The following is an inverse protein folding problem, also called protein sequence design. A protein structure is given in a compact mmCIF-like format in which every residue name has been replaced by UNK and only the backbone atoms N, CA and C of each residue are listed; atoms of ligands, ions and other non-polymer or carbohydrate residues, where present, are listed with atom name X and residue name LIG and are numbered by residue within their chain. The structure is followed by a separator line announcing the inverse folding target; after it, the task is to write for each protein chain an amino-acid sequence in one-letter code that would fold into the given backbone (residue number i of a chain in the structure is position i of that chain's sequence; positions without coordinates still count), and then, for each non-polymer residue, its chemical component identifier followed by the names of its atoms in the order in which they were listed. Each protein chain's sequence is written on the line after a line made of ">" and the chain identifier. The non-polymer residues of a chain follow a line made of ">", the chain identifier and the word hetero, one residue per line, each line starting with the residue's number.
data_IF_737879002561
#
_entry.id   IF_737879002561
#
_cell.length_a   1.000
_cell.length_b   1.000
_cell.length_c   1.000
_cell.angle_alpha   90.00
_cell.angle_beta   90.00
_cell.angle_gamma   90.00
#
_symmetry.space_group_name_H-M   'P 1'
#
loop_
_entity.id
_entity.type
_entity.pdbx_description
1 polymer ?
#
# COMPACT_ATOMS: atom_id res chain seq x y z
N UNK A 1 5.93 15.74 4.77
CA UNK A 1 5.63 14.38 4.99
C UNK A 1 5.93 13.53 3.92
N UNK A 2 6.91 12.88 3.74
CA UNK A 2 7.70 12.10 3.56
C UNK A 2 7.42 10.53 2.65
N UNK A 3 6.49 9.93 2.13
CA UNK A 3 5.95 8.84 1.63
C UNK A 3 6.45 7.88 0.67
N UNK A 4 7.10 6.66 1.19
CA UNK A 4 7.52 5.60 0.28
C UNK A 4 6.55 4.41 -0.11
N UNK A 5 5.96 3.94 -0.90
CA UNK A 5 5.37 2.75 -1.40
C UNK A 5 6.14 1.60 -2.25
N UNK A 6 6.51 0.64 -2.21
CA UNK A 6 7.29 -0.63 -2.70
C UNK A 6 6.51 -1.96 -2.44
N UNK A 7 5.78 -2.66 -3.38
CA UNK A 7 6.33 -4.27 -3.71
C UNK A 7 7.85 -4.42 -3.50
N UNK A 8 8.00 -5.22 -2.37
CA UNK A 8 9.02 -5.72 -2.19
C UNK A 8 9.39 -7.17 -2.45
N UNK A 9 8.74 -8.14 -3.22
CA UNK A 9 8.86 -9.22 -3.50
C UNK A 9 9.58 -10.40 -2.04
N UNK A 10 8.96 -10.23 -0.54
CA UNK A 10 9.26 -10.19 0.51
C UNK A 10 11.04 -10.91 0.07
N UNK A 11 11.37 -9.27 0.01
CA UNK A 11 12.55 -8.65 0.18
C UNK A 11 13.96 -9.45 -0.66
N UNK A 12 12.82 -10.20 -1.65
CA UNK A 12 14.06 -10.64 -2.79
C UNK A 12 14.50 -9.56 -3.93
N UNK A 13 16.08 -9.49 -4.02
CA UNK A 13 15.83 -8.93 -5.15
C UNK A 13 16.11 -9.60 -6.42
N UNK A 14 16.61 -8.92 -7.23
CA UNK A 14 16.87 -9.43 -9.05
C UNK A 14 18.43 -10.51 -9.06
N UNK A 15 19.17 -10.53 -7.92
CA UNK A 15 20.29 -11.69 -7.24
C UNK A 15 19.51 -12.77 -5.99
N UNK A 16 18.26 -12.53 -6.32
CA UNK A 16 17.55 -13.87 -5.87
C UNK A 16 18.10 -14.05 -4.46
N UNK A 17 18.51 -12.86 -3.52
CA UNK A 17 18.89 -12.81 -2.38
C UNK A 17 17.56 -12.29 -1.63
N UNK A 18 16.87 -12.88 -0.38
CA UNK A 18 16.08 -12.19 0.47
C UNK A 18 16.86 -11.33 1.25
N UNK A 19 16.69 -9.84 1.45
CA UNK A 19 17.46 -9.24 2.77
C UNK A 19 16.52 -7.71 2.48
N UNK A 20 15.77 -7.96 4.06
CA UNK A 20 15.06 -6.75 4.26
C UNK A 20 15.78 -5.39 4.86
N UNK A 21 16.34 -5.56 5.57
CA UNK A 21 17.94 -4.86 5.92
C UNK A 21 18.40 -3.94 4.49
N UNK A 22 17.94 -4.38 3.44
CA UNK A 22 18.78 -4.06 1.83
C UNK A 22 17.52 -3.00 1.52
N UNK A 23 16.34 -3.54 2.10
CA UNK A 23 15.06 -2.80 1.16
C UNK A 23 14.86 -1.32 2.20
N UNK A 24 15.10 -1.09 3.57
CA UNK A 24 15.42 -0.39 4.36
C UNK A 24 16.36 0.44 4.31
N UNK A 25 17.65 -0.20 3.72
CA UNK A 25 19.13 0.54 3.35
C UNK A 25 18.52 1.76 2.25
N UNK A 26 17.97 0.55 1.02
CA UNK A 26 17.54 1.48 0.00
C UNK A 26 16.97 2.85 0.39
N UNK A 27 15.14 2.22 0.63
CA UNK A 27 14.53 3.34 1.12
C UNK A 27 14.73 4.41 1.84
N UNK A 28 15.94 4.33 2.53
CA UNK A 28 16.57 5.63 3.15
C UNK A 28 17.32 6.14 2.43
N UNK A 29 18.17 6.00 1.61
CA UNK A 29 19.33 6.63 0.64
C UNK A 29 17.87 7.31 -0.45
N UNK A 30 16.82 6.89 -0.91
CA UNK A 30 15.98 7.88 -1.59
C UNK A 30 15.50 9.23 -0.42
N UNK A 31 14.75 9.03 0.73
CA UNK A 31 14.36 9.63 1.46
C UNK A 31 14.99 9.58 3.21
N UNK A 32 15.12 10.59 4.21
CA UNK A 32 14.24 10.40 5.35
C UNK A 32 12.85 10.18 5.14
N UNK A 33 12.06 9.47 4.93
CA UNK A 33 11.03 9.29 5.19
C UNK A 33 9.82 8.82 6.31
N UNK A 34 8.79 9.62 5.93
CA UNK A 34 7.69 9.37 7.58
C UNK A 34 6.87 8.24 7.50
N UNK A 35 7.03 7.54 6.14
CA UNK A 35 6.14 6.43 6.03
C UNK A 35 6.48 6.02 5.43
N UNK A 36 6.74 4.03 5.64
CA UNK A 36 6.89 3.03 4.21
C UNK A 36 5.99 2.51 4.24
N UNK A 37 5.34 2.21 3.43
CA UNK A 37 4.44 1.28 2.82
C UNK A 37 4.85 0.07 2.13
N UNK A 38 4.70 -1.47 2.19
CA UNK A 38 5.15 -2.19 1.52
C UNK A 38 3.87 -3.13 0.93
N UNK A 39 4.46 -4.06 0.20
CA UNK A 39 3.84 -5.03 -0.23
C UNK A 39 4.39 -6.71 -0.37
N UNK A 40 4.06 -7.64 -0.45
CA UNK A 40 4.32 -8.57 -0.61
C UNK A 40 5.36 -8.79 0.86
N UNK A 41 5.00 -9.32 1.62
CA UNK A 41 6.04 -9.03 2.94
C UNK A 41 5.03 -10.35 3.65
N UNK A 42 6.27 -11.57 3.74
CA UNK A 42 5.97 -12.34 4.33
C UNK A 42 7.10 -13.25 5.56
N UNK A 43 5.51 -13.95 6.04
CA UNK A 43 6.47 -14.77 7.38
C UNK A 43 6.41 -15.91 7.51
N UNK A 44 7.02 -16.83 7.72
CA UNK A 44 7.21 -18.00 7.86
C UNK A 44 6.75 -18.86 6.48
N UNK A 45 7.18 -18.24 5.13
CA UNK A 45 6.73 -18.80 4.20
C UNK A 45 8.24 -19.42 3.16
N UNK A 46 8.65 -20.18 3.25
CA UNK A 46 9.82 -21.24 2.55
C UNK A 46 9.60 -21.58 1.33
N UNK A 47 8.50 -21.39 1.04
CA UNK A 47 8.15 -21.96 -0.22
C UNK A 47 7.88 -20.94 -1.45
N UNK A 48 8.79 -19.76 -0.63
CA UNK A 48 8.55 -18.31 -1.60
C UNK A 48 10.15 -18.38 -2.22
N UNK A 49 10.57 -18.34 -3.33
CA UNK A 49 12.12 -18.54 -3.51
C UNK A 49 12.87 -17.66 -2.69
N UNK A 50 13.44 -18.34 -2.81
CA UNK A 50 15.01 -17.89 -1.24
C UNK A 50 14.27 -17.62 -0.18
N UNK A 51 13.03 -17.30 -0.06
CA UNK A 51 12.56 -17.47 1.20
C UNK A 51 13.06 -18.61 2.28
N UNK A 52 12.92 -18.01 3.82
CA UNK A 52 12.99 -18.40 4.88
C UNK A 52 11.91 -18.60 6.00
N UNK A 53 12.21 -19.24 7.06
CA UNK A 53 11.15 -18.91 7.97
C UNK A 53 10.92 -17.63 8.99
N UNK A 54 11.76 -16.56 8.24
CA UNK A 54 11.37 -15.36 9.16
C UNK A 54 10.08 -14.57 9.12
N UNK A 55 10.38 -14.25 10.42
CA UNK A 55 9.27 -13.17 10.13
C UNK A 55 9.80 -11.46 9.78
N UNK A 56 9.17 -11.28 8.18
CA UNK A 56 10.32 -10.17 8.01
C UNK A 56 9.26 -8.76 8.64
N UNK A 57 7.49 -9.16 9.31
CA UNK A 57 6.46 -8.22 9.88
C UNK A 57 7.60 -7.64 11.07
N UNK A 58 8.06 -8.71 11.83
CA UNK A 58 8.85 -7.71 12.90
C UNK A 58 10.21 -7.65 13.11
N UNK A 59 11.24 -8.40 11.60
CA UNK A 59 12.02 -7.80 10.79
C UNK A 59 12.09 -6.65 10.63
N UNK A 60 11.09 -6.26 9.68
CA UNK A 60 10.78 -4.65 9.52
C UNK A 60 10.49 -3.89 10.86
N UNK A 61 9.77 -3.65 11.56
CA UNK A 61 10.03 -3.14 13.00
C UNK A 61 10.99 -2.79 14.02
N UNK A 62 11.91 -4.14 13.82
CA UNK A 62 13.28 -4.15 14.74
C UNK A 62 14.00 -3.37 13.74
N UNK A 63 13.97 -2.67 12.42
CA UNK A 63 14.87 -1.97 11.40
C UNK A 63 14.33 -0.78 11.35
N UNK A 64 13.09 -0.50 11.98
CA UNK A 64 12.56 1.13 11.70
C UNK A 64 12.14 1.25 13.27
N UNK A 65 13.39 1.36 14.46
CA UNK A 65 13.05 1.89 15.17
C UNK A 65 12.31 3.54 15.43
N UNK A 66 11.27 3.19 16.33
CA UNK A 66 10.30 4.66 16.56
C UNK A 66 9.21 4.92 15.08
N UNK A 67 9.41 3.70 14.36
CA UNK A 67 7.72 3.45 13.91
C UNK A 67 6.82 2.48 14.13
N UNK A 68 5.64 2.59 14.04
CA UNK A 68 4.22 1.98 14.65
C UNK A 68 4.13 1.48 13.07
N UNK A 69 4.42 -0.30 13.16
CA UNK A 69 3.94 -1.15 12.30
C UNK A 69 2.76 -1.43 12.08
N UNK A 70 1.99 -2.03 11.10
CA UNK A 70 0.62 -1.81 11.07
C UNK A 70 0.69 -3.19 9.52
N UNK A 71 0.58 -4.12 10.44
CA UNK A 71 0.50 -5.71 9.53
C UNK A 71 -0.80 -5.93 8.96
N UNK A 72 -1.08 -5.95 7.42
CA UNK A 72 -2.04 -6.33 6.67
C UNK A 72 -2.24 -7.77 6.12
N UNK A 73 -2.52 -8.89 6.98
CA UNK A 73 -2.50 -9.91 6.35
C UNK A 73 -3.45 -10.37 5.55
N UNK A 74 -3.39 -10.42 4.72
CA UNK A 74 -4.02 -11.52 3.34
C UNK A 74 -3.84 -12.55 3.76
N UNK A 75 -3.16 -13.17 3.28
CA UNK A 75 -2.90 -15.26 3.91
C UNK A 75 -2.65 -15.43 5.07
N UNK A 76 -3.04 -16.09 5.58
CA UNK A 76 -2.77 -16.53 7.04
C UNK A 76 -3.42 -18.09 6.99
N UNK A 77 -2.35 -19.24 6.56
CA UNK A 77 -2.65 -20.88 6.14
C UNK A 77 -1.94 -21.60 7.20
N UNK A 78 -2.29 -22.54 7.64
CA UNK A 78 -1.11 -23.19 8.58
C UNK A 78 -0.26 -23.73 7.82
N UNK A 79 1.19 -24.35 8.62
CA UNK A 79 2.51 -24.13 7.56
C UNK A 79 2.72 -25.85 7.96
N UNK A 80 1.86 -26.63 8.22
CA UNK A 80 1.99 -27.93 8.41
C UNK A 80 2.66 -28.85 9.74
N UNK A 81 3.20 -27.53 10.51
CA UNK A 81 4.30 -27.73 11.38
C UNK A 81 3.81 -27.54 12.84
N UNK A 82 2.20 -26.91 13.15
CA UNK A 82 2.05 -26.15 13.86
C UNK A 82 2.04 -25.18 14.04
N UNK A 83 2.51 -23.99 12.80
CA UNK A 83 2.22 -23.09 13.22
C UNK A 83 1.66 -22.45 11.76
N UNK A 84 2.19 -21.35 11.48
CA UNK A 84 1.18 -20.06 10.81
C UNK A 84 2.18 -19.84 9.69
N UNK A 85 1.90 -19.69 8.09
CA UNK A 85 2.78 -18.47 7.25
C UNK A 85 1.90 -17.93 6.65
N UNK A 86 2.30 -16.64 7.04
CA UNK A 86 1.41 -15.27 6.71
C UNK A 86 1.81 -14.49 5.40
N UNK A 87 1.31 -13.86 4.92
CA UNK A 87 1.37 -12.87 3.63
C UNK A 87 0.80 -11.80 3.33
N UNK A 88 1.22 -10.47 3.18
CA UNK A 88 0.57 -9.13 2.86
C UNK A 88 1.09 -8.48 2.80
N UNK A 89 0.38 -7.02 3.45
CA UNK A 89 1.08 -5.65 3.69
C UNK A 89 1.68 -5.17 5.08
N UNK A 90 2.74 -4.19 4.84
CA UNK A 90 2.92 -3.56 5.57
C UNK A 90 3.23 -2.64 5.77
N UNK A 91 2.06 -0.92 6.80
CA UNK A 91 2.69 0.06 6.49
C UNK A 91 3.38 0.49 8.12
N UNK A 92 4.34 1.31 7.70
CA UNK A 92 5.46 1.69 8.95
C UNK A 92 5.17 3.12 8.51
N UNK A 93 4.66 3.93 9.97
CA UNK A 93 4.89 5.69 10.07
C UNK A 93 5.43 5.54 11.48
N UNK A 94 6.51 6.63 11.73
CA UNK A 94 6.80 7.90 12.77
C UNK A 94 5.94 8.24 13.23
N UNK A 95 4.29 8.71 12.81
CA UNK A 95 3.88 9.55 13.38
C UNK A 95 2.69 8.77 14.16
N UNK A 96 2.25 9.39 15.28
CA UNK A 96 1.03 8.64 15.90
C UNK A 96 0.09 8.27 15.60
N UNK A 97 -0.25 6.80 15.57
CA UNK A 97 -1.61 6.27 14.83
C UNK A 97 -2.59 6.16 15.85
N UNK A 98 -3.70 7.35 15.46
CA UNK A 98 -4.79 7.13 16.51
C UNK A 98 -5.51 5.87 16.32
N UNK A 99 -5.35 5.68 14.91
CA UNK A 99 -6.62 4.20 14.55
C UNK A 99 -6.22 3.51 13.50
N UNK A 100 -5.85 2.00 13.52
CA UNK A 100 -5.46 1.60 12.33
C UNK A 100 -6.89 0.20 12.11
N UNK A 101 -7.54 0.36 11.31
CA UNK A 101 -8.55 -0.60 10.40
C UNK A 101 -7.47 -1.63 9.07
N UNK A 102 -8.11 -2.87 8.96
CA UNK A 102 -8.20 -3.68 8.24
C UNK A 102 -9.12 -4.09 7.59
N UNK A 103 -8.95 -3.88 6.55
CA UNK A 103 -10.56 -4.31 4.96
C UNK A 103 -9.99 -5.54 4.44
N UNK A 104 -10.52 -6.64 4.67
CA UNK A 104 -10.11 -7.93 3.95
C UNK A 104 -11.46 -7.35 2.45
N UNK A 105 -10.75 -7.38 1.13
CA UNK A 105 -11.25 -7.06 0.41
C UNK A 105 -11.69 -7.92 -0.62
N UNK A 106 -13.09 -7.90 -1.45
CA UNK A 106 -13.83 -8.93 -1.91
C UNK A 106 -13.10 -10.00 -2.51
N UNK A 107 -13.38 -11.10 -1.98
CA UNK A 107 -12.22 -12.22 -2.83
C UNK A 107 -13.53 -13.65 -3.25
N UNK A 108 -13.74 -13.62 -4.20
CA UNK A 108 -14.52 -14.72 -4.89
C UNK A 108 -13.89 -15.79 -5.73
N UNK A 109 -14.17 -17.06 -5.44
CA UNK A 109 -14.46 -17.94 -6.56
C UNK A 109 -14.20 -17.91 -7.71
N UNK A 110 -12.59 -18.01 -8.41
CA UNK A 110 -12.24 -17.65 -9.62
C UNK A 110 -11.63 -19.13 -10.25
N UNK A 111 -11.36 -18.99 -11.39
CA UNK A 111 -10.97 -19.43 -12.20
C UNK A 111 -9.22 -19.61 -12.50
N UNK A 112 -8.69 -18.97 -12.11
CA UNK A 112 -7.49 -18.56 -12.24
C UNK A 112 -6.68 -18.36 -10.87
N UNK A 113 -5.50 -18.61 -10.73
CA UNK A 113 -4.99 -18.23 -9.01
C UNK A 113 -5.33 -16.86 -8.62
N UNK A 114 -5.67 -16.92 -7.05
CA UNK A 114 -5.93 -15.99 -7.07
C UNK A 114 -5.83 -15.91 -5.09
N UNK A 115 -5.47 -15.18 -4.42
CA UNK A 115 -5.60 -14.68 -2.98
C UNK A 115 -6.45 -13.78 -2.33
N UNK A 116 -6.63 -13.97 -1.21
CA UNK A 116 -7.19 -12.83 -0.13
C UNK A 116 -5.98 -11.98 0.13
N UNK A 117 -7.21 -10.19 -0.41
CA UNK A 117 -6.23 -9.10 -0.38
C UNK A 117 -6.37 -8.35 0.53
N UNK A 118 -5.84 -7.72 1.10
CA UNK A 118 -6.19 -6.51 2.34
C UNK A 118 -5.76 -5.51 1.98
N UNK A 119 -6.78 -4.14 2.56
CA UNK A 119 -6.22 -3.11 2.54
C UNK A 119 -6.08 -2.51 3.93
N UNK A 120 -5.17 -2.20 4.12
CA UNK A 120 -4.54 -1.16 5.63
C UNK A 120 -5.06 0.12 5.56
N UNK A 121 -5.87 0.65 6.37
CA UNK A 121 -5.99 2.27 6.92
C UNK A 121 -5.99 2.30 8.30
N UNK A 122 -4.99 3.59 8.45
CA UNK A 122 -4.45 4.06 9.62
C UNK A 122 -4.67 5.64 9.55
N UNK A 123 -5.17 5.85 10.25
CA UNK A 123 -5.63 7.55 10.91
C UNK A 123 -4.16 7.98 11.23
N UNK A 124 -3.32 8.54 11.02
CA UNK A 124 -2.10 9.21 11.49
C UNK A 124 -1.95 10.59 11.85
N UNK A 125 -1.13 11.13 12.66
CA UNK A 125 -1.81 12.36 13.32
C UNK A 125 -0.07 12.88 12.58
N UNK A 126 -0.09 13.43 11.37
CA UNK A 126 1.00 14.38 10.94
C UNK A 126 1.11 15.77 10.96
N UNK A 127 2.22 16.29 10.33
CA UNK A 127 2.12 17.76 10.57
C UNK A 127 0.90 18.45 9.55
N UNK A 128 0.29 17.96 8.35
CA UNK A 128 -0.90 18.38 7.64
C UNK A 128 -2.20 18.05 8.20
N UNK A 129 -1.86 17.62 9.12
CA UNK A 129 -3.63 17.26 10.32
C UNK A 129 -3.73 15.68 9.99
N UNK A 130 -4.66 15.01 10.79
CA UNK A 130 -5.45 14.10 10.39
C UNK A 130 -5.41 13.55 9.29
N UNK A 131 -3.92 12.32 8.90
CA UNK A 131 -4.46 11.75 7.34
C UNK A 131 -4.80 10.33 7.41
N UNK A 132 -6.09 9.64 6.82
CA UNK A 132 -5.62 8.24 6.49
C UNK A 132 -4.68 7.98 5.79
N UNK A 133 -3.53 6.80 6.02
CA UNK A 133 -2.77 5.85 5.12
C UNK A 133 -3.18 5.05 4.88
N UNK A 134 -3.53 4.76 3.62
CA UNK A 134 -3.69 3.33 2.84
C UNK A 134 -3.09 2.51 2.66
N UNK A 135 -2.37 1.53 2.22
CA UNK A 135 -1.97 0.84 1.43
C UNK A 135 -2.84 -0.76 1.13
N UNK A 136 -2.43 -1.32 -0.16
CA UNK A 136 -2.94 -2.72 -0.53
C UNK A 136 -2.26 -3.09 -1.46
N UNK A 137 -2.46 -4.77 -2.08
CA UNK A 137 -1.82 -4.94 -3.11
C UNK A 137 -3.40 -5.72 -3.77
N UNK A 138 -3.27 -5.68 -4.82
CA UNK A 138 -4.71 -5.95 -5.89
C UNK A 138 -4.34 -7.26 -6.64
N UNK A 139 -5.24 -7.62 -7.06
CA UNK A 139 -5.13 -9.32 -7.67
C UNK A 139 -4.76 -9.10 -9.03
N UNK A 140 -3.72 -9.85 -9.46
CA UNK A 140 -2.76 -9.84 -10.11
C UNK A 140 -3.85 -10.65 -11.52
N UNK A 141 -3.98 -11.32 -11.81
CA UNK A 141 -4.99 -12.46 -12.59
C UNK A 141 -6.43 -12.27 -13.27
N UNK A 142 -6.82 -11.11 -12.46
CA UNK A 142 -8.48 -11.25 -12.64
C UNK A 142 -8.71 -10.31 -12.64
N UNK A 143 -9.13 -9.36 -13.67
CA UNK A 143 -9.80 -7.98 -13.63
C UNK A 143 -10.98 -7.71 -12.97
N UNK A 144 -11.69 -8.92 -12.91
CA UNK A 144 -13.74 -9.09 -12.36
C UNK A 144 -12.94 -8.96 -10.74
N UNK A 145 -12.14 -9.66 -10.37
CA UNK A 145 -11.73 -9.19 -8.85
C UNK A 145 -11.05 -8.15 -8.69
N UNK A 146 -10.10 -8.01 -8.92
CA UNK A 146 -9.65 -6.12 -9.04
C UNK A 146 -10.85 -5.15 -9.21
N UNK A 147 -11.96 -5.61 -10.48
CA UNK A 147 -12.74 -4.06 -9.67
C UNK A 147 -13.55 -4.11 -8.97
N UNK A 148 -13.62 -5.60 -8.43
CA UNK A 148 -14.50 -5.86 -7.30
C UNK A 148 -13.86 -4.97 -5.79
N UNK A 149 -12.35 -5.64 -5.63
CA UNK A 149 -11.18 -5.22 -4.89
C UNK A 149 -11.37 -3.65 -4.60
N UNK A 150 -11.28 -3.13 -6.05
CA UNK A 150 -11.55 -1.32 -6.33
C UNK A 150 -12.91 -0.91 -5.54
N UNK A 151 -14.15 -1.78 -5.79
CA UNK A 151 -15.67 -1.15 -5.34
C UNK A 151 -15.12 -1.36 -3.81
N UNK A 152 -14.54 -2.01 -2.89
CA UNK A 152 -14.16 -2.18 -1.35
C UNK A 152 -12.88 -1.03 -1.22
N UNK A 153 -12.28 -0.96 -2.16
CA UNK A 153 -12.01 0.32 -1.36
C UNK A 153 -12.44 1.63 -1.64
N UNK A 154 -13.21 1.90 -2.51
CA UNK A 154 -14.14 2.90 -2.75
C UNK A 154 -14.92 2.89 -1.45
N UNK A 155 -15.86 2.04 -1.64
CA UNK A 155 -16.72 1.60 -0.16
C UNK A 155 -16.51 1.99 1.33
N UNK A 156 -14.88 1.56 1.27
CA UNK A 156 -13.92 2.42 2.65
C UNK A 156 -13.94 3.42 2.49
N UNK A 157 -13.02 4.02 1.32
CA UNK A 157 -13.21 5.74 1.84
C UNK A 157 -14.57 6.20 1.66
N UNK A 158 -15.39 6.13 1.05
CA UNK A 158 -16.85 6.54 1.38
C UNK A 158 -17.45 6.43 3.03
N UNK A 159 -17.45 5.27 3.51
CA UNK A 159 -17.64 4.86 5.03
C UNK A 159 -16.91 6.01 5.78
N UNK A 160 -15.45 6.15 5.81
CA UNK A 160 -14.64 6.76 6.31
C UNK A 160 -15.13 8.35 6.55
N UNK A 161 -15.23 8.67 5.36
CA UNK A 161 -15.52 10.30 5.32
C UNK A 161 -16.88 10.46 5.71
N UNK A 162 -18.12 9.62 5.57
CA UNK A 162 -19.59 9.43 6.27
C UNK A 162 -19.12 9.23 7.71
N UNK A 163 -18.31 8.30 8.07
CA UNK A 163 -17.84 8.48 9.74
C UNK A 163 -16.65 9.91 10.18
N UNK A 164 -16.77 10.42 9.07
CA UNK A 164 -15.89 11.67 10.00
C UNK A 164 -16.75 13.24 9.80
N UNK A 165 -18.04 13.07 8.79
CA UNK A 165 -18.91 14.19 8.70
C UNK A 165 -19.40 13.74 9.91
N UNK A 166 -19.92 12.52 10.43
CA UNK A 166 -21.32 12.32 11.52
C UNK A 166 -20.30 11.43 12.68
N UNK A 167 -19.40 12.11 13.41
CA UNK A 167 -18.63 11.21 14.42
C UNK A 167 -19.92 11.12 15.62
N UNK A 168 -19.55 9.87 16.03
CA UNK A 168 -19.99 8.99 17.13
C UNK A 168 -20.65 9.88 18.35
N UNK A 169 -21.70 9.53 19.31
CA UNK A 169 -21.12 9.88 20.77
C UNK A 169 -19.67 9.17 21.48
N UNK A 170 -19.11 10.00 22.04
CA UNK A 170 -18.15 9.34 23.08
C UNK A 170 -18.42 8.62 23.86
N UNK A 171 -17.76 7.70 24.36
CA UNK A 171 -17.86 6.56 25.12
C UNK A 171 -16.49 6.45 26.15
N UNK A 172 -16.55 5.73 27.13
CA UNK A 172 -15.73 4.91 28.07
C UNK A 172 -15.11 3.76 26.69
N UNK A 173 -13.83 3.34 27.42
CA UNK A 173 -12.61 2.61 27.31
C UNK A 173 -12.99 2.21 25.86
N UNK A 174 -13.04 1.56 25.00
CA UNK A 174 -13.61 0.92 23.43
C UNK A 174 -14.60 2.16 22.69
N UNK A 175 -15.54 3.07 23.15
CA UNK A 175 -15.86 3.89 23.25
C UNK A 175 -15.40 4.98 22.59
N UNK A 176 -14.48 5.07 23.34
CA UNK A 176 -13.39 6.95 22.66
C UNK A 176 -13.59 6.31 21.83
N UNK A 177 -13.65 8.12 21.81
CA UNK A 177 -13.23 9.39 20.17
C UNK A 177 -11.97 8.78 20.21
N UNK A 178 -11.92 8.58 18.66
CA UNK A 178 -10.23 8.75 17.96
C UNK A 178 -10.67 9.78 17.02
N UNK A 179 -9.61 10.17 16.71
CA UNK A 179 -9.05 11.20 15.57
C UNK A 179 -9.58 10.15 14.43
N UNK A 180 -10.24 10.99 13.57
CA UNK A 180 -10.83 10.87 12.08
C UNK A 180 -10.69 12.03 11.00
N UNK A 181 -10.06 11.75 9.59
CA UNK A 181 -9.34 12.19 8.37
C UNK A 181 -10.51 11.71 7.13
N UNK A 182 -11.00 13.65 6.34
CA UNK A 182 -11.28 13.02 5.05
C UNK A 182 -10.23 12.93 4.63
N UNK A 183 -8.91 13.78 4.58
CA UNK A 183 -7.59 13.47 3.90
C UNK A 183 -7.30 11.85 3.75
N UNK A 184 -6.70 11.42 2.41
CA UNK A 184 -6.25 10.23 2.51
C UNK A 184 -5.21 10.28 1.24
N UNK A 185 -4.18 9.01 1.78
CA UNK A 185 -3.29 8.70 0.76
C UNK A 185 -3.40 6.82 0.42
N UNK A 186 -3.94 6.59 -0.98
CA UNK A 186 -3.65 5.56 -1.07
C UNK A 186 -2.64 4.87 -1.86
N UNK A 187 -1.90 4.00 -1.65
CA UNK A 187 -0.98 3.65 -2.21
C UNK A 187 -0.95 1.93 -2.41
N UNK A 188 0.10 1.40 -3.51
CA UNK A 188 0.30 -0.21 -3.58
C UNK A 188 0.14 -0.03 -4.59
N UNK A 189 0.96 -1.79 -5.08
CA UNK A 189 0.72 -2.59 -5.96
C UNK A 189 -0.72 -2.94 -6.45
N UNK A 190 -1.36 -1.98 -7.62
CA UNK A 190 -2.89 -2.44 -7.77
C UNK A 190 -3.00 -3.39 -9.03
N UNK A 191 -1.46 -3.48 -9.82
CA UNK A 191 -1.77 -4.57 -11.07
C UNK A 191 -3.12 -4.54 -12.07
N UNK A 192 -2.65 -2.71 -12.18
CA UNK A 192 -3.58 -1.95 -12.98
C UNK A 192 -2.33 -1.01 -14.22
N UNK A 193 -2.39 -0.72 -15.33
CA UNK A 193 -2.09 -0.22 -16.51
C UNK A 193 -2.65 0.98 -16.08
N UNK A 194 -1.88 2.30 -16.09
CA UNK A 194 -2.65 3.80 -16.66
C UNK A 194 -3.70 3.71 -17.13
N UNK A 195 -4.12 2.99 -18.38
CA UNK A 195 -5.47 3.22 -19.47
C UNK A 195 -6.37 1.99 -18.92
N UNK A 196 -6.31 1.50 -17.68
CA UNK A 196 -6.67 0.17 -17.23
C UNK A 196 -8.38 0.97 -16.93
N UNK A 197 -9.24 0.65 -17.75
CA UNK A 197 -10.75 1.01 -17.07
C UNK A 197 -11.19 0.82 -15.42
N UNK A 198 -10.44 0.01 -14.95
CA UNK A 198 -10.50 -0.61 -13.67
C UNK A 198 -9.96 1.01 -12.61
N UNK A 199 -8.85 1.10 -12.83
CA UNK A 199 -7.69 2.09 -12.48
C UNK A 199 -8.82 3.52 -12.59
N UNK A 200 -9.68 3.45 -13.89
CA UNK A 200 -10.27 4.90 -14.00
C UNK A 200 -11.28 5.02 -13.31
N UNK A 201 -12.24 3.61 -13.16
CA UNK A 201 -13.13 3.58 -12.39
C UNK A 201 -12.92 3.93 -10.56
N UNK A 202 -11.66 3.69 -10.02
CA UNK A 202 -10.98 3.71 -9.01
C UNK A 202 -10.51 5.47 -9.00
N UNK A 203 -10.68 5.90 -9.71
CA UNK A 203 -10.66 7.71 -9.83
C UNK A 203 -11.80 8.11 -10.21
N UNK A 204 -12.66 7.17 -10.34
CA UNK A 204 -14.11 8.47 -10.91
C UNK A 204 -14.21 9.19 -9.70
N UNK A 205 -15.06 9.86 -10.00
CA UNK A 205 -16.07 10.48 -9.23
C UNK A 205 -17.03 10.18 -8.32
N UNK A 206 -17.40 10.36 -6.76
CA UNK A 206 -18.67 9.96 -6.63
C UNK A 206 -19.90 10.73 -6.57
N UNK A 207 -20.88 9.68 -6.52
CA UNK A 207 -22.37 10.20 -7.08
C UNK A 207 -22.26 11.51 -5.94
N UNK A 208 -22.57 10.95 -4.64
CA UNK A 208 -23.07 12.15 -3.35
C UNK A 208 -21.49 13.36 -3.46
N UNK A 209 -20.86 13.03 -4.21
CA UNK A 209 -20.06 14.43 -3.96
C UNK A 209 -18.68 14.36 -2.97
N UNK A 210 -18.47 13.31 -2.75
CA UNK A 210 -17.38 12.59 -2.09
C UNK A 210 -16.19 12.69 -2.61
N UNK A 211 -14.48 13.09 -2.08
CA UNK A 211 -13.67 13.81 -2.62
C UNK A 211 -13.44 12.33 -3.57
N UNK A 212 -12.66 12.60 -4.53
CA UNK A 212 -12.38 10.93 -5.01
C UNK A 212 -10.75 11.08 -5.18
N UNK A 213 -10.18 10.24 -5.34
CA UNK A 213 -9.17 10.05 -5.64
C UNK A 213 -8.15 10.37 -6.65
N UNK A 214 -7.09 11.37 -6.65
CA UNK A 214 -5.93 11.74 -7.56
C UNK A 214 -4.81 10.61 -7.50
N UNK A 215 -4.63 10.99 -8.89
CA UNK A 215 -3.17 9.66 -9.32
C UNK A 215 -2.07 11.02 -9.00
N UNK A 216 -1.24 10.98 -8.01
CA UNK A 216 -0.24 11.99 -8.09
C UNK A 216 0.87 11.95 -9.03
N UNK A 217 1.13 11.08 -9.69
CA UNK A 217 2.47 11.13 -11.06
C UNK A 217 1.86 12.67 -11.72
N UNK A 218 0.38 12.32 -12.72
CA UNK A 218 0.09 13.38 -13.48
C UNK A 218 0.15 14.72 -12.80
N UNK A 219 -0.54 14.49 -11.79
CA UNK A 219 -0.65 16.04 -10.74
C UNK A 219 0.59 17.18 -10.41
N UNK A 220 1.51 16.13 -10.38
CA UNK A 220 2.93 16.92 -10.25
C UNK A 220 4.00 16.38 -11.42
N UNK A 221 4.05 15.47 -12.26
CA UNK A 221 5.14 16.09 -13.32
C UNK A 221 4.29 16.03 -15.12
N UNK A 222 2.46 16.65 -14.86
CA UNK A 222 2.21 17.15 -15.70
C UNK A 222 1.33 15.69 -16.69
N UNK A 223 2.44 15.99 -18.08
CA UNK A 223 1.78 15.38 -18.88
C UNK A 223 3.01 13.61 -19.18
N UNK A 224 4.00 14.38 -18.30
CA UNK A 224 5.20 13.03 -18.31
C UNK A 224 4.15 11.49 -18.18
N UNK A 225 4.77 10.55 -19.31
CA UNK A 225 4.11 8.72 -19.20
C UNK A 225 4.62 8.47 -17.42
N UNK A 226 3.88 7.89 -17.08
CA UNK A 226 4.13 7.17 -15.44
C UNK A 226 5.34 6.13 -16.21
N UNK A 227 6.46 6.45 -15.09
CA UNK A 227 7.28 5.52 -15.44
C UNK A 227 7.01 3.51 -14.94
N UNK A 228 8.01 2.80 -15.71
CA UNK A 228 7.23 1.65 -15.46
C UNK A 228 8.01 0.96 -13.50
N UNK A 229 7.14 0.39 -13.00
CA UNK A 229 7.02 0.53 -11.60
C UNK A 229 7.78 -1.41 -11.64
N UNK A 230 6.91 -2.02 -12.32
CA UNK A 230 7.65 -3.40 -12.47
C UNK A 230 7.93 -4.07 -13.60
N UNK A 231 8.43 -5.12 -13.93
CA UNK A 231 9.04 -5.75 -15.11
C UNK A 231 10.14 -4.84 -16.01
N UNK A 232 11.04 -4.27 -15.12
CA UNK A 232 11.89 -3.68 -15.58
C UNK A 232 13.38 -4.38 -15.93
N UNK A 233 13.62 -5.46 -15.22
CA UNK A 233 15.48 -5.97 -15.18
C UNK A 233 14.88 -7.76 -15.52
N UNK A 234 13.60 -8.14 -15.36
CA UNK A 234 13.12 -9.34 -15.35
C UNK A 234 11.64 -9.51 -15.99
N UNK A 235 11.25 -9.72 -17.26
CA UNK A 235 9.99 -9.41 -17.84
C UNK A 235 9.36 -11.10 -17.49
N UNK A 236 9.53 -11.91 -16.54
CA UNK A 236 8.77 -13.09 -16.73
C UNK A 236 7.32 -13.11 -16.45
N UNK A 237 6.79 -11.53 -16.10
CA UNK A 237 5.20 -11.31 -15.51
C UNK A 237 4.79 -10.71 -16.88
N UNK A 238 5.46 -10.01 -17.73
CA UNK A 238 5.23 -9.11 -18.75
C UNK A 238 6.17 -8.11 -19.28
N UNK A 239 5.58 -7.24 -19.57
CA UNK A 239 6.62 -6.13 -20.35
C UNK A 239 7.10 -4.96 -19.39
N UNK A 240 7.99 -4.03 -19.18
CA UNK A 240 7.96 -2.98 -18.28
C UNK A 240 6.64 -1.99 -18.00
N UNK A 241 6.30 -1.91 -16.75
CA UNK A 241 5.01 -1.22 -16.72
C UNK A 241 4.57 -0.69 -15.37
N UNK A 242 3.57 0.42 -15.65
CA UNK A 242 3.44 1.03 -14.14
C UNK A 242 2.51 0.01 -13.82
N UNK A 243 2.54 -0.30 -12.26
CA UNK A 243 1.39 -1.19 -11.38
C UNK A 243 1.56 -0.57 -10.11
N UNK A 244 2.41 0.59 -10.13
CA UNK A 244 2.53 0.87 -8.13
C UNK A 244 1.96 2.35 -8.59
N UNK A 245 0.95 2.50 -7.72
CA UNK A 245 0.61 4.31 -7.59
C UNK A 245 0.58 4.42 -6.34
N UNK A 246 0.49 6.20 -6.21
CA UNK A 246 0.33 7.19 -5.09
C UNK A 246 -0.65 7.83 -5.38
N UNK A 247 -2.01 7.39 -4.93
CA UNK A 247 -3.51 8.29 -5.30
C UNK A 247 -3.38 9.08 -3.54
N UNK A 248 -3.86 10.24 -3.69
CA UNK A 248 -4.57 10.84 -2.42
C UNK A 248 -6.12 12.06 -2.77
N UNK A 249 -6.16 12.15 -2.05
CA UNK A 249 -7.66 13.06 -1.73
C UNK A 249 -7.21 14.71 -2.40
N UNK A 250 -7.82 15.49 -2.78
CA UNK A 250 -7.91 16.85 -3.81
C UNK A 250 -6.96 17.20 -3.06
N UNK A 251 -7.41 17.54 -1.73
CA UNK A 251 -6.46 18.93 -0.32
C UNK A 251 -5.43 18.02 -0.28
N UNK A 252 -4.91 16.60 -0.28
CA UNK A 252 -3.42 16.30 -0.37
C UNK A 252 -2.55 16.46 -1.92
N UNK A 253 -3.06 16.11 -2.77
CA UNK A 253 -2.77 16.33 -3.69
C UNK A 253 -2.31 17.42 -4.11
N UNK A 254 -3.41 18.62 -4.35
CA UNK A 254 -2.42 20.30 -3.99
C UNK A 254 -1.31 20.08 -3.13
N UNK A 255 -0.95 19.50 -2.10
CA UNK A 255 -0.03 19.52 -1.49
C UNK A 255 1.46 19.05 -1.83
N UNK A 256 1.04 18.14 -2.50
CA UNK A 256 1.95 17.15 -3.47
C UNK A 256 3.02 17.88 -4.28
N UNK A 257 4.84 18.09 -3.95
CA UNK A 257 5.75 18.58 -4.55
C UNK A 257 6.44 17.72 -5.22
N UNK A 258 6.61 16.20 -4.86
CA UNK A 258 7.68 15.45 -5.67
C UNK A 258 7.08 14.01 -5.64
N UNK A 259 6.82 13.66 -7.04
CA UNK A 259 6.54 12.67 -6.81
C UNK A 259 7.95 11.45 -7.54
N UNK A 260 9.16 10.76 -7.43
CA UNK A 260 10.05 10.15 -7.82
C UNK A 260 9.54 8.96 -7.77
N UNK A 261 10.05 8.05 -8.67
CA UNK A 261 10.17 6.33 -9.11
C UNK A 261 11.48 5.94 -9.31
N UNK A 262 12.18 5.43 -8.62
CA UNK A 262 13.51 5.15 -8.29
C UNK A 262 14.15 3.53 -9.63
N UNK A 263 13.89 3.49 -11.02
CA UNK A 263 13.89 3.21 -12.04
C UNK A 263 15.27 2.28 -12.43
N UNK A 264 16.60 2.52 -11.43
CA UNK A 264 17.52 2.33 -11.81
C UNK A 264 17.58 0.56 -10.47
N UNK A 265 16.60 0.78 -9.07
CA UNK A 265 17.18 -0.38 -8.01
C UNK A 265 16.85 -1.52 -8.71
N UNK A 266 17.54 -2.55 -7.96
CA UNK A 266 17.40 -4.13 -7.94
C UNK A 266 17.29 -5.08 -7.30
N UNK A 267 16.57 -4.10 -5.78
CA UNK A 267 16.14 -4.87 -4.66
C UNK A 267 15.16 -5.30 -4.44
N UNK A 268 14.01 -4.89 -5.16
CA UNK A 268 13.12 -5.70 -5.89
C UNK A 268 12.95 -6.21 -7.23
N UNK A 269 11.95 -6.59 -7.66
CA UNK A 269 11.46 -6.57 -9.10
C UNK A 269 10.64 -5.41 -9.24
N UNK A 270 10.01 -4.60 -8.99
CA UNK A 270 8.84 -3.77 -8.35
C UNK A 270 10.15 -2.33 -8.02
N UNK A 271 10.01 -1.24 -8.38
CA UNK A 271 10.26 0.11 -8.30
C UNK A 271 10.22 0.89 -7.25
N UNK A 272 10.61 1.37 -6.24
CA UNK A 272 9.98 1.98 -5.23
C UNK A 272 9.37 3.45 -5.71
N UNK A 273 8.31 3.85 -5.14
CA UNK A 273 7.81 5.70 -5.48
C UNK A 273 7.91 6.37 -4.27
N UNK A 274 8.17 7.28 -4.16
CA UNK A 274 8.66 8.44 -3.30
C UNK A 274 7.66 9.30 -3.64
N UNK A 275 7.17 9.94 -2.68
CA UNK A 275 6.32 11.00 -2.46
C UNK A 275 6.17 12.58 -1.11
N UNK A 276 6.46 13.53 -1.98
CA UNK A 276 7.09 14.51 -0.58
C UNK A 276 5.86 15.72 -0.61
N UNK A 277 5.11 15.82 0.57
CA UNK A 277 4.02 16.59 0.92
C UNK A 277 4.45 17.78 1.60
N UNK A 278 4.16 19.20 1.37
CA UNK A 278 4.29 20.16 2.31
C UNK A 278 3.29 20.14 2.97
#
# INVERSE_FOLDING_TARGET
>A
MRLITWNIQWARGMDNRVDPARVVAHARQMADFDVLCLQEVADNFPELDGNDETDQFARFAELLPGFTAIEGIGVDVDDGRGGRSRFGNLLLTRYPVAQALRHLLPWEAAETRNMPRMLIEAVALTPLGPVRLMTTHLEYSSSRLRAAQVDGIREAHRMALARHARPREAGPHTYRMTPSAASAVLTGDFNMRPDDSVLARLLAPFEGGEPPFVDLWPSVMGEAPHPPTANLFDQIYGEPSCLDYVLATPDLAARARTVICDVETKVSDHQPILVEFD
#
